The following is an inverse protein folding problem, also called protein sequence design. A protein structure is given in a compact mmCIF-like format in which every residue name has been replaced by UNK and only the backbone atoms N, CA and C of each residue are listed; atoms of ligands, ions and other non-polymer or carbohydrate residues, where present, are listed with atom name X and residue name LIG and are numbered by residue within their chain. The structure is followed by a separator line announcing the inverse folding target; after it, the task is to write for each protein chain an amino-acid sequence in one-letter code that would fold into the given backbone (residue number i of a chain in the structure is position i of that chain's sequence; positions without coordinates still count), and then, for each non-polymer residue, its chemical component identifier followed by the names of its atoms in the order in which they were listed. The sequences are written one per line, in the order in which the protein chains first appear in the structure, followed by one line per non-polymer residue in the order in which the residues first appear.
data_IF_757990858977
#
_entry.id   IF_757990858977
#
_cell.length_a   1.000
_cell.length_b   1.000
_cell.length_c   1.000
_cell.angle_alpha   90.00
_cell.angle_beta   90.00
_cell.angle_gamma   90.00
#
_symmetry.space_group_name_H-M   'P 1'
#
loop_
_entity.id
_entity.type
_entity.pdbx_description
1 polymer ?
#
# COMPACT_ATOMS: atom_id res chain seq x y z
N UNK A 1 2.77 -12.35 11.75
CA UNK A 1 3.43 -12.04 11.51
C UNK A 1 2.78 -10.52 11.25
N UNK A 2 2.16 -9.66 12.35
CA UNK A 2 1.68 -8.29 12.15
C UNK A 2 2.67 -7.59 12.34
N UNK A 3 2.58 -5.80 11.97
CA UNK A 3 3.21 -4.99 11.91
C UNK A 3 4.08 -4.38 13.53
N UNK A 4 3.91 -5.33 14.60
CA UNK A 4 3.75 -5.16 15.86
C UNK A 4 5.89 -6.10 15.84
N UNK A 5 4.96 -6.95 15.06
CA UNK A 5 6.51 -8.23 15.39
C UNK A 5 7.60 -8.11 14.55
N UNK A 6 7.42 -6.68 13.79
CA UNK A 6 8.46 -6.13 12.70
C UNK A 6 9.35 -4.86 13.66
N UNK A 7 8.65 -4.60 14.53
CA UNK A 7 9.65 -3.39 15.21
C UNK A 7 9.21 -1.55 14.80
N UNK A 8 8.08 -2.08 13.76
CA UNK A 8 7.38 -0.92 13.35
C UNK A 8 7.30 0.73 13.79
N UNK A 9 7.59 1.19 13.15
CA UNK A 9 8.33 2.70 13.64
C UNK A 9 7.48 4.19 12.71
N UNK A 10 7.04 4.91 12.63
CA UNK A 10 6.54 6.21 12.26
C UNK A 10 7.73 6.78 11.34
N UNK A 11 7.79 6.91 10.17
CA UNK A 11 9.19 7.51 9.47
C UNK A 11 8.51 9.20 9.30
N UNK A 12 9.78 9.12 9.68
CA UNK A 12 9.83 10.92 9.33
C UNK A 12 11.20 10.98 8.30
N UNK A 13 10.67 12.19 7.26
CA UNK A 13 12.74 12.27 6.68
C UNK A 13 13.37 13.11 7.96
N UNK A 14 13.54 13.53 9.23
CA UNK A 14 14.35 14.17 9.75
C UNK A 14 14.59 13.15 11.03
N UNK A 15 14.05 11.89 10.94
CA UNK A 15 14.37 10.68 11.82
C UNK A 15 14.11 9.52 11.13
N UNK A 16 15.44 8.83 10.04
CA UNK A 16 15.16 7.90 9.14
C UNK A 16 14.59 6.51 10.22
N UNK A 17 15.55 6.69 11.29
CA UNK A 17 15.29 5.38 11.94
C UNK A 17 13.68 4.86 12.43
N UNK A 18 12.86 6.31 12.43
CA UNK A 18 11.09 6.13 13.13
C UNK A 18 11.24 6.51 14.37
N UNK A 19 10.26 7.32 14.55
CA UNK A 19 9.41 7.26 16.17
C UNK A 19 8.42 6.48 16.03
N UNK A 20 8.94 6.12 17.50
CA UNK A 20 7.99 4.82 18.07
C UNK A 20 6.40 5.00 18.10
N UNK A 21 5.57 4.47 17.90
CA UNK A 21 3.84 4.39 18.31
C UNK A 21 3.06 3.70 18.63
N UNK A 22 2.30 3.63 18.96
CA UNK A 22 1.11 2.43 19.49
C UNK A 22 0.59 2.25 18.56
N UNK A 23 1.08 0.81 17.74
CA UNK A 23 0.35 -0.26 16.77
C UNK A 23 -0.79 -0.64 16.99
N UNK A 24 -2.27 0.10 17.54
CA UNK A 24 -3.05 -0.27 18.00
C UNK A 24 -4.21 0.01 16.91
N UNK A 25 -5.06 -0.10 16.91
CA UNK A 25 -6.60 0.45 16.27
C UNK A 25 -7.07 1.92 15.75
N UNK A 26 -7.03 1.97 17.25
CA UNK A 26 -7.16 2.87 17.33
C UNK A 26 -6.24 4.41 17.06
N UNK A 27 -5.27 4.34 16.98
CA UNK A 27 -3.96 4.82 16.29
C UNK A 27 -3.78 4.99 15.27
N UNK A 28 -3.87 3.81 14.39
CA UNK A 28 -3.90 3.82 13.29
C UNK A 28 -5.08 4.19 12.21
N UNK A 29 -6.19 4.29 13.04
CA UNK A 29 -7.41 5.14 12.83
C UNK A 29 -7.18 6.82 12.79
N UNK A 30 -6.02 7.23 12.93
CA UNK A 30 -5.87 8.24 12.93
C UNK A 30 -5.37 9.19 11.88
N UNK A 31 -4.82 8.30 10.88
CA UNK A 31 -4.56 8.64 9.55
C UNK A 31 -4.74 7.57 8.64
N UNK A 32 -5.01 8.41 7.37
CA UNK A 32 -5.54 7.77 5.88
C UNK A 32 -3.92 7.18 5.51
N UNK A 33 -2.69 7.06 6.03
CA UNK A 33 -1.36 6.92 5.24
C UNK A 33 -0.37 6.90 6.70
N UNK A 34 0.33 5.55 6.80
CA UNK A 34 1.24 5.73 7.86
C UNK A 34 2.47 4.91 6.63
N UNK A 35 3.22 5.89 6.53
CA UNK A 35 4.81 5.32 6.33
C UNK A 35 5.72 5.06 7.19
N UNK A 36 5.82 3.34 7.19
CA UNK A 36 6.61 2.65 8.35
C UNK A 36 8.09 2.37 8.10
N UNK A 37 8.95 2.73 9.00
CA UNK A 37 10.04 1.70 9.28
C UNK A 37 10.25 0.39 9.85
N UNK A 38 10.40 -0.83 9.60
CA UNK A 38 10.50 -2.25 10.41
C UNK A 38 12.19 -3.03 10.22
N UNK A 39 12.41 -3.87 10.78
CA UNK A 39 12.93 -4.38 10.62
C UNK A 39 13.13 -5.07 9.10
N UNK A 40 12.36 -5.44 8.33
CA UNK A 40 12.18 -6.11 6.68
C UNK A 40 12.37 -4.70 6.01
N UNK A 41 12.30 -3.72 5.91
CA UNK A 41 12.61 -2.41 5.18
C UNK A 41 11.47 -1.56 5.38
N UNK A 42 11.01 -0.89 4.16
CA UNK A 42 10.02 0.65 4.38
C UNK A 42 8.80 0.14 4.10
N UNK A 43 7.59 -0.04 4.56
CA UNK A 43 6.41 -0.27 4.98
C UNK A 43 4.89 1.02 4.60
N UNK A 44 4.63 1.13 3.53
CA UNK A 44 3.72 1.97 3.69
C UNK A 44 2.38 1.43 4.01
N UNK A 45 1.12 1.93 4.80
CA UNK A 45 -0.17 1.55 5.14
C UNK A 45 -0.77 2.33 4.94
N UNK A 46 -2.19 2.01 3.85
CA UNK A 46 -3.19 2.92 3.54
C UNK A 46 -4.53 2.38 3.17
N UNK A 47 -5.51 2.57 4.24
CA UNK A 47 -6.94 2.43 4.38
C UNK A 47 -7.42 2.54 3.14
N UNK A 48 -7.77 3.93 2.64
CA UNK A 48 -7.98 4.02 1.24
C UNK A 48 -7.22 4.29 0.45
N UNK A 49 -6.55 3.75 -0.53
CA UNK A 49 -6.00 4.21 -1.82
C UNK A 49 -6.63 5.01 -2.70
N UNK A 50 -6.40 6.54 -3.15
CA UNK A 50 -7.02 7.47 -4.16
C UNK A 50 -7.42 6.54 -4.86
N UNK A 51 -9.15 7.28 -5.22
CA UNK A 51 -10.04 6.21 -6.57
C UNK A 51 -10.44 4.75 -5.92
N UNK A 52 -10.59 4.65 -5.07
CA UNK A 52 -11.05 3.45 -4.04
C UNK A 52 -11.64 3.44 -2.79
N UNK A 53 -12.46 2.18 -3.16
CA UNK A 53 -13.47 2.33 -1.79
C UNK A 53 -12.70 1.72 -0.60
N UNK A 54 -11.48 1.29 -0.66
CA UNK A 54 -10.82 0.98 0.76
C UNK A 54 -10.45 -0.74 0.57
N UNK A 55 -10.61 -1.39 1.29
CA UNK A 55 -9.60 -2.65 1.38
C UNK A 55 -11.03 -3.57 0.67
N UNK A 56 -12.57 -3.53 1.18
CA UNK A 56 -13.40 -4.50 0.59
C UNK A 56 -13.93 -4.39 -0.82
N UNK A 57 -13.52 -2.75 -1.28
CA UNK A 57 -13.33 -2.88 -2.70
C UNK A 57 -12.59 -3.19 -3.51
N UNK A 58 -11.02 -3.30 -3.34
CA UNK A 58 -10.04 -3.88 -4.04
C UNK A 58 -10.35 -5.44 -3.30
N UNK A 59 -10.66 -5.98 -2.35
CA UNK A 59 -10.61 -7.47 -2.15
C UNK A 59 -11.50 -8.45 -3.10
N UNK A 60 -12.60 -7.85 -3.97
CA UNK A 60 -13.63 -8.59 -4.56
C UNK A 60 -12.53 -8.48 -6.55
N UNK A 61 -11.42 -7.92 -6.65
CA UNK A 61 -10.93 -8.30 -8.29
C UNK A 61 -9.51 -8.92 -7.95
N UNK A 62 -9.22 -8.99 -6.50
CA UNK A 62 -7.25 -9.00 -6.22
C UNK A 62 -6.97 -10.27 -7.08
N UNK A 63 -6.04 -10.49 -6.96
CA UNK A 63 -5.21 -11.15 -7.69
C UNK A 63 -4.39 -12.03 -6.47
N UNK A 64 -4.29 -13.66 -6.50
CA UNK A 64 -3.51 -14.17 -5.44
C UNK A 64 -2.27 -14.21 -5.66
N UNK A 65 -1.81 -14.54 -5.05
CA UNK A 65 -0.54 -14.81 -5.34
C UNK A 65 -0.01 -15.78 -4.10
N UNK A 66 1.19 -16.98 -4.38
CA UNK A 66 1.98 -17.42 -3.48
C UNK A 66 3.24 -16.81 -3.30
N UNK A 67 3.56 -16.61 -2.32
CA UNK A 67 5.31 -16.00 -2.27
C UNK A 67 5.35 -16.57 -0.73
N UNK A 68 7.02 -16.89 -0.73
CA UNK A 68 7.61 -17.21 0.88
C UNK A 68 6.54 -18.35 1.79
N UNK A 69 5.57 -19.18 1.00
CA UNK A 69 4.80 -20.18 1.70
C UNK A 69 3.55 -19.62 1.93
N UNK A 70 2.98 -17.96 2.02
CA UNK A 70 1.71 -17.47 2.13
C UNK A 70 1.41 -17.07 0.86
N UNK A 71 -0.01 -17.13 1.20
CA UNK A 71 -0.91 -16.43 -0.08
C UNK A 71 -1.17 -15.17 0.57
N UNK A 72 -0.78 -14.46 -0.81
CA UNK A 72 -0.76 -12.73 -0.55
C UNK A 72 -2.14 -12.54 -1.86
N UNK A 73 -2.26 -11.13 -1.14
CA UNK A 73 -3.38 -10.96 -2.24
C UNK A 73 -2.75 -9.43 -2.98
N UNK A 74 -3.14 -9.31 -3.96
CA UNK A 74 -2.47 -7.82 -4.51
C UNK A 74 -3.77 -7.04 -5.31
N UNK A 75 -3.80 -5.73 -5.41
CA UNK A 75 -4.92 -5.08 -6.31
C UNK A 75 -4.45 -5.64 -7.80
N UNK A 76 -5.60 -5.77 -8.31
CA UNK A 76 -5.50 -6.08 -9.91
C UNK A 76 -4.94 -4.72 -10.26
N UNK A 77 -4.47 -4.99 -11.42
CA UNK A 77 -4.02 -4.30 -12.69
C UNK A 77 -4.75 -2.70 -12.88
N UNK A 78 -6.54 -3.50 -13.09
CA UNK A 78 -7.36 -2.72 -13.34
C UNK A 78 -7.14 -1.27 -12.03
N UNK A 79 -7.41 -1.91 -11.19
CA UNK A 79 -7.47 -1.28 -9.88
C UNK A 79 -6.16 -0.36 -9.57
N UNK A 80 -5.11 -1.14 -9.54
CA UNK A 80 -4.06 -0.06 -9.54
C UNK A 80 -4.45 0.88 -9.91
N UNK A 81 -4.23 0.72 -11.89
CA UNK A 81 -4.73 1.89 -12.61
C UNK A 81 -5.47 2.93 -12.16
N UNK A 82 -6.78 2.76 -11.68
CA UNK A 82 -7.69 3.29 -11.17
C UNK A 82 -7.38 4.31 -9.78
N UNK A 83 -6.37 3.84 -9.41
CA UNK A 83 -5.54 4.46 -7.73
C UNK A 83 -4.41 5.23 -8.59
N UNK A 84 -4.01 4.94 -9.55
CA UNK A 84 -2.84 5.94 -10.08
C UNK A 84 -3.17 7.22 -11.32
N UNK A 85 -4.35 7.37 -11.32
CA UNK A 85 -5.18 7.94 -12.07
C UNK A 85 -5.84 9.22 -11.52
N UNK A 86 -6.45 8.36 -10.01
CA UNK A 86 -7.34 9.16 -9.06
C UNK A 86 -5.71 10.11 -8.74
N UNK A 87 -5.00 9.65 -8.16
CA UNK A 87 -3.71 10.07 -7.30
C UNK A 87 -3.10 11.40 -8.21
N UNK A 88 -2.88 10.73 -9.63
CA UNK A 88 -2.21 11.71 -10.25
C UNK A 88 -1.10 12.67 -10.26
N UNK A 89 0.04 12.03 -9.52
CA UNK A 89 1.19 12.80 -8.99
C UNK A 89 2.36 12.61 -10.12
N UNK A 90 3.30 13.54 -10.47
CA UNK A 90 3.87 13.20 -11.69
C UNK A 90 4.56 11.90 -11.59
N UNK A 91 5.01 10.87 -10.49
CA UNK A 91 5.49 9.13 -10.90
C UNK A 91 4.10 8.68 -11.49
N UNK A 92 3.06 8.76 -11.14
CA UNK A 92 2.03 7.94 -11.05
C UNK A 92 2.05 7.91 -12.82
N UNK A 93 2.02 9.09 -13.25
CA UNK A 93 1.38 9.38 -14.79
C UNK A 93 2.48 8.43 -15.59
N UNK A 94 3.53 8.34 -15.20
CA UNK A 94 4.39 7.54 -15.98
C UNK A 94 3.75 5.74 -15.58
N UNK A 95 3.55 5.57 -14.51
CA UNK A 95 2.81 4.00 -14.68
C UNK A 95 1.66 4.10 -15.17
N UNK A 96 0.67 4.99 -15.06
CA UNK A 96 -0.55 5.35 -16.28
C UNK A 96 -0.25 4.30 -17.32
N UNK A 97 1.02 4.98 -18.27
CA UNK A 97 0.78 4.25 -19.83
C UNK A 97 1.53 3.12 -19.56
N UNK A 98 2.08 2.64 -18.76
CA UNK A 98 2.68 1.42 -18.67
C UNK A 98 1.68 0.24 -18.31
N UNK A 99 0.69 0.60 -17.35
CA UNK A 99 -0.60 -0.13 -16.64
C UNK A 99 -1.41 -0.44 -18.26
N UNK A 100 -1.82 0.97 -18.36
CA UNK A 100 -2.51 1.13 -19.63
C UNK A 100 -2.23 -0.04 -21.10
N UNK A 101 -0.91 0.34 -21.23
CA UNK A 101 -0.66 -1.00 -22.25
C UNK A 101 -0.75 -2.65 -21.75
N UNK A 102 0.04 -3.07 -20.34
CA UNK A 102 -0.03 -3.60 -20.13
C UNK A 102 -1.37 -4.40 -20.38
N UNK A 103 -2.77 -3.78 -19.65
CA UNK A 103 -3.80 -3.97 -19.94
C UNK A 103 -4.41 -4.67 -21.50
N UNK A 104 -3.67 -3.87 -22.40
CA UNK A 104 -4.07 -3.94 -24.13
C UNK A 104 -3.65 -5.53 -24.10
N UNK A 105 -2.46 -5.66 -23.73
CA UNK A 105 -1.85 -6.73 -24.42
C UNK A 105 -2.39 -8.51 -23.75
N UNK A 106 -3.32 -8.10 -22.68
CA UNK A 106 -4.43 -9.12 -22.35
C UNK A 106 -5.47 -9.67 -22.84
#
# INVERSE_FOLDING_TARGET
MGARDLHARVYTEPVPEGLTFSCDAETLSRAELWSLVTDAGRLDLVFKPSGTGGYDDLARSAVTFRAFGVKVRAASLKDILRSKLASNRPQDQQDVIILTEMLKRR
#
